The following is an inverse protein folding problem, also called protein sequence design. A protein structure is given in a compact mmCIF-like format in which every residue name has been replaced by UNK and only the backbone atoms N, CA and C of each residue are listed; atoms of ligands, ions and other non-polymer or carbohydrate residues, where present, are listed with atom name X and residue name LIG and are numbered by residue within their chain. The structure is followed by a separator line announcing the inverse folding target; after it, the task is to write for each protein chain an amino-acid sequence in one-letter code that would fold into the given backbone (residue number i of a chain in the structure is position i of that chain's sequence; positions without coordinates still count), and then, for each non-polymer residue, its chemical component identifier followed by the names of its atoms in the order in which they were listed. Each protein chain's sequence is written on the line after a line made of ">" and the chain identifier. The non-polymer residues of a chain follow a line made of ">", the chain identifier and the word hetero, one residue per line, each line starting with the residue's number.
data_IF_895009390801
#
_entry.id   IF_895009390801
#
_cell.length_a   1.000
_cell.length_b   1.000
_cell.length_c   1.000
_cell.angle_alpha   90.00
_cell.angle_beta   90.00
_cell.angle_gamma   90.00
#
_symmetry.space_group_name_H-M   'P 1'
#
loop_
_entity.id
_entity.type
_entity.pdbx_description
1 polymer ?
#
# COMPACT_ATOMS: atom_id res chain seq x y z
N UNK A 1 0.00 22.11 -4.18
CA UNK A 1 0.40 21.11 -2.90
C UNK A 1 1.13 20.02 -2.88
N UNK A 2 2.30 21.15 -2.43
CA UNK A 2 3.69 20.18 -2.74
C UNK A 2 3.90 19.14 -1.45
N UNK A 3 3.70 19.83 -0.18
CA UNK A 3 3.58 19.90 1.06
C UNK A 3 3.15 17.81 1.50
N UNK A 4 1.97 17.84 0.82
CA UNK A 4 1.47 16.80 0.91
C UNK A 4 2.07 15.46 0.55
N UNK A 5 2.41 15.81 -1.03
CA UNK A 5 2.83 14.83 -1.81
C UNK A 5 4.57 14.46 -0.90
N UNK A 6 5.06 15.18 -0.65
CA UNK A 6 6.53 15.13 0.15
C UNK A 6 5.91 14.24 1.08
N UNK A 7 5.11 14.57 2.10
CA UNK A 7 4.84 13.34 3.44
C UNK A 7 4.94 12.21 2.89
N UNK A 8 3.15 11.76 2.23
CA UNK A 8 3.25 10.82 1.28
C UNK A 8 4.31 10.23 0.25
N UNK A 9 5.43 10.64 0.01
CA UNK A 9 6.48 10.19 -0.33
C UNK A 9 7.32 9.77 1.04
N UNK A 10 7.56 10.30 1.95
CA UNK A 10 7.98 9.88 3.10
C UNK A 10 7.70 8.97 3.81
N UNK A 11 6.03 8.82 4.26
CA UNK A 11 5.26 7.80 4.37
C UNK A 11 5.49 6.23 3.78
N UNK A 12 5.87 6.55 2.48
CA UNK A 12 6.09 5.13 1.10
C UNK A 12 7.68 5.06 1.62
N UNK A 13 8.83 5.80 1.60
CA UNK A 13 9.43 5.26 1.78
C UNK A 13 9.77 4.83 3.32
N UNK A 14 9.43 5.01 4.52
CA UNK A 14 9.17 4.10 5.56
C UNK A 14 8.83 2.94 6.04
N UNK A 15 7.32 3.24 5.05
CA UNK A 15 6.57 1.37 5.19
C UNK A 15 8.05 0.37 3.92
N UNK A 16 8.32 1.28 2.82
CA UNK A 16 9.04 0.28 2.03
C UNK A 16 10.81 0.24 3.08
N UNK A 17 11.33 0.95 3.96
CA UNK A 17 12.34 0.66 4.97
C UNK A 17 11.78 -0.53 6.04
N UNK A 18 10.38 -0.37 6.07
CA UNK A 18 10.17 -1.56 7.35
C UNK A 18 10.01 -2.70 6.61
N UNK A 19 9.31 -2.85 5.43
CA UNK A 19 9.33 -4.14 4.81
C UNK A 19 10.81 -5.21 4.50
N UNK A 20 11.28 -3.98 3.82
CA UNK A 20 13.12 -4.73 3.53
C UNK A 20 14.14 -4.67 5.19
N UNK A 21 13.90 -3.86 6.09
CA UNK A 21 13.86 -4.85 7.41
C UNK A 21 13.36 -5.83 8.05
N UNK A 22 13.41 -6.67 7.25
CA UNK A 22 12.55 -8.14 8.25
C UNK A 22 13.14 -8.51 9.43
N UNK A 23 12.18 -8.28 9.93
CA UNK A 23 11.83 -8.69 11.53
C UNK A 23 11.06 -9.82 11.53
N UNK A 24 11.40 -11.02 12.65
CA UNK A 24 10.90 -12.51 12.49
C UNK A 24 9.88 -12.56 12.52
N UNK A 25 8.79 -11.57 12.35
CA UNK A 25 7.04 -11.84 12.12
C UNK A 25 7.07 -11.46 10.58
N UNK A 26 6.41 -12.42 10.54
CA UNK A 26 5.96 -12.00 8.63
C UNK A 26 4.56 -11.18 8.40
N UNK A 27 3.27 -11.23 9.24
CA UNK A 27 2.76 -10.06 9.70
C UNK A 27 3.04 -8.97 9.87
N UNK A 28 4.33 -8.27 10.22
CA UNK A 28 4.30 -7.50 10.26
C UNK A 28 4.71 -6.39 9.00
N UNK A 29 5.91 -7.39 7.86
CA UNK A 29 6.17 -6.95 7.48
C UNK A 29 4.67 -6.90 5.62
N UNK A 30 3.35 -7.86 6.02
CA UNK A 30 2.28 -7.86 5.13
C UNK A 30 1.89 -6.19 5.74
N UNK A 31 1.35 -5.49 7.25
CA UNK A 31 1.59 -4.58 7.57
C UNK A 31 2.29 -3.34 6.97
N UNK A 32 3.61 -3.73 6.81
CA UNK A 32 4.18 -2.59 6.01
C UNK A 32 3.56 -2.49 4.15
N UNK A 33 3.28 -3.51 3.66
CA UNK A 33 2.77 -3.63 2.52
C UNK A 33 1.34 -2.92 2.19
N UNK A 34 0.76 -3.34 3.96
CA UNK A 34 -0.42 -2.43 3.44
C UNK A 34 -0.66 -1.07 3.85
N UNK A 35 0.51 -0.46 3.89
CA UNK A 35 1.23 0.76 4.73
C UNK A 35 1.08 1.51 2.92
N UNK A 36 2.33 0.67 2.01
CA UNK A 36 2.55 0.94 1.15
C UNK A 36 1.67 0.94 -0.14
N UNK A 37 0.78 0.49 -0.01
CA UNK A 37 -0.44 0.33 -0.83
C UNK A 37 -1.63 1.77 -0.72
N UNK A 38 -1.75 2.05 0.53
CA UNK A 38 -2.41 2.97 1.32
C UNK A 38 -1.98 4.24 1.22
N UNK A 39 -0.54 4.41 0.89
CA UNK A 39 0.02 5.72 0.74
C UNK A 39 0.15 6.01 -0.96
N UNK A 40 0.60 5.05 -1.78
CA UNK A 40 0.23 5.09 -3.66
C UNK A 40 -1.80 5.50 -3.53
N UNK A 41 -2.41 4.65 -2.75
CA UNK A 41 -3.58 5.15 -2.92
C UNK A 41 -4.08 6.61 -2.82
N UNK A 42 -3.18 7.01 -1.96
CA UNK A 42 -4.06 8.59 -1.12
C UNK A 42 -2.81 9.38 -1.92
N UNK A 43 -1.90 9.11 -3.11
CA UNK A 43 -1.07 10.06 -4.09
C UNK A 43 -1.87 9.76 -5.53
N UNK A 44 -2.30 8.54 -5.51
CA UNK A 44 -3.41 8.67 -6.92
C UNK A 44 -4.44 9.71 -7.08
N UNK A 45 -5.11 9.24 -5.76
CA UNK A 45 -6.66 10.27 -5.41
C UNK A 45 -6.34 11.44 -5.30
N UNK A 46 -5.57 11.78 -4.83
CA UNK A 46 -4.73 13.46 -4.93
C UNK A 46 -4.39 13.88 -6.06
N UNK A 47 -3.61 13.30 -7.02
CA UNK A 47 -3.35 13.26 -8.12
C UNK A 47 -4.76 13.24 -8.98
N UNK A 48 -5.89 12.74 -8.88
CA UNK A 48 -6.87 12.89 -9.96
C UNK A 48 -8.02 13.84 -9.36
N UNK A 49 -7.99 13.87 -7.94
CA UNK A 49 -8.94 15.48 -7.24
C UNK A 49 -8.41 16.73 -8.22
N UNK A 50 -6.51 16.65 -7.96
CA UNK A 50 -5.70 18.55 -8.51
C UNK A 50 -5.74 18.36 -10.11
N UNK A 51 -6.38 17.22 -10.75
CA UNK A 51 -6.47 17.50 -12.03
C UNK A 51 -7.66 17.53 -13.19
N UNK A 52 -8.72 17.43 -11.70
CA UNK A 52 -10.51 17.09 -12.22
C UNK A 52 -10.52 16.07 -12.75
N UNK A 53 -9.66 14.93 -13.38
CA UNK A 53 -10.07 14.08 -14.29
C UNK A 53 -10.60 12.43 -13.83
N UNK A 54 -12.37 13.27 -13.95
CA UNK A 54 -13.22 11.74 -13.23
C UNK A 54 -13.01 10.19 -13.67
N UNK A 55 -12.28 10.47 -15.10
CA UNK A 55 -12.43 9.04 -15.34
C UNK A 55 -11.06 8.11 -15.31
N UNK A 56 -9.97 8.69 -14.20
CA UNK A 56 -8.86 8.32 -13.63
C UNK A 56 -8.99 7.93 -12.16
N UNK A 57 -10.71 8.42 -11.90
CA UNK A 57 -10.84 8.12 -10.42
C UNK A 57 -11.06 6.10 -10.52
N UNK A 58 -11.15 5.54 -11.80
CA UNK A 58 -11.01 4.07 -11.67
C UNK A 58 -9.67 3.25 -11.34
N UNK A 59 -8.58 4.65 -11.15
CA UNK A 59 -7.05 3.90 -11.25
C UNK A 59 -7.28 3.43 -9.57
N UNK A 60 -7.41 4.57 -9.03
CA UNK A 60 -7.23 4.31 -7.11
C UNK A 60 -8.17 3.08 -6.75
N UNK A 61 -9.09 3.06 -7.27
CA UNK A 61 -9.69 1.90 -6.70
C UNK A 61 -9.66 0.55 -7.65
N UNK A 62 -8.91 0.57 -8.62
CA UNK A 62 -8.49 -0.58 -9.69
C UNK A 62 -7.36 -1.25 -8.36
N UNK A 63 -6.42 -0.14 -8.04
CA UNK A 63 -5.63 -0.23 -7.20
C UNK A 63 -5.78 -0.92 -5.78
N UNK A 64 -6.92 -0.87 -5.08
CA UNK A 64 -6.64 -1.17 -4.10
C UNK A 64 -7.55 -2.42 -4.11
N UNK A 65 -8.41 -3.13 -5.50
CA UNK A 65 -8.44 -4.04 -5.62
C UNK A 65 -7.72 -5.48 -5.17
N UNK A 66 -6.92 -5.09 -6.73
CA UNK A 66 -5.59 -5.74 -6.30
C UNK A 66 -4.59 -5.77 -5.25
N UNK A 67 -4.55 -4.64 -4.13
CA UNK A 67 -4.11 -5.03 -3.02
C UNK A 67 -4.45 -5.48 -2.03
N UNK A 68 -5.97 -5.68 -1.92
CA UNK A 68 -6.76 -6.77 -1.13
C UNK A 68 -7.02 -8.05 -1.39
N UNK A 69 -6.24 -8.19 -2.90
CA UNK A 69 -5.98 -9.90 -3.67
C UNK A 69 -4.63 -10.51 -3.15
N UNK A 70 -3.52 -9.13 -3.07
CA UNK A 70 -2.57 -9.84 -2.78
C UNK A 70 -2.10 -10.08 -1.05
N UNK A 71 -3.11 -9.22 -0.54
CA UNK A 71 -3.03 -9.28 1.31
C UNK A 71 -3.42 -10.68 1.40
N UNK A 72 -4.70 -10.86 0.63
CA UNK A 72 -5.51 -12.46 0.72
C UNK A 72 -4.79 -13.50 0.65
N UNK A 73 -3.96 -13.50 -0.40
CA UNK A 73 -2.89 -14.32 -0.52
C UNK A 73 -2.11 -14.71 0.08
N UNK A 74 -1.07 -13.38 0.77
CA UNK A 74 0.01 -13.30 1.14
C UNK A 74 -0.33 -13.73 3.17
N UNK A 75 -2.13 -13.21 3.52
CA UNK A 75 -2.56 -14.17 5.17
C UNK A 75 -2.72 -15.72 4.62
N UNK A 76 -3.02 -16.23 3.23
CA UNK A 76 -3.19 -17.89 2.82
C UNK A 76 -2.28 -18.35 2.98
N UNK A 77 -1.32 -17.61 2.79
CA UNK A 77 0.36 -17.97 2.67
C UNK A 77 1.40 -18.13 4.30
N UNK A 78 0.73 -17.29 5.46
CA UNK A 78 0.81 -16.89 6.48
C UNK A 78 0.55 -18.45 7.31
N UNK A 79 -0.76 -18.60 7.20
CA UNK A 79 -1.45 -20.14 7.48
C UNK A 79 -1.01 -21.17 7.14
N UNK A 80 -0.51 -21.33 6.17
CA UNK A 80 0.19 -21.91 5.43
C UNK A 80 1.49 -22.54 6.17
N UNK A 81 2.36 -21.56 6.93
CA UNK A 81 3.78 -21.65 7.71
C UNK A 81 3.08 -21.20 9.06
N UNK A 82 2.26 -21.41 9.40
CA UNK A 82 1.81 -21.71 10.64
C UNK A 82 1.36 -22.63 11.06
N UNK A 83 0.89 -23.54 10.18
CA UNK A 83 0.44 -24.87 10.25
C UNK A 83 1.48 -26.18 10.20
N UNK A 84 2.54 -25.50 9.55
CA UNK A 84 3.96 -26.26 9.48
C UNK A 84 5.01 -26.15 10.39
#
# INVERSE_FOLDING_TARGET
>A
MPLIYMNIMLAFTISLLGMLVYRSHLMSSLLCLEGMMLSLFIMATLMTLNTHSLLANIVPIAMLVFAACEAAVGLALLVSISNT
#
